data_IF_147093182444
#
_entry.id   IF_147093182444
#
_cell.length_a   1.000
_cell.length_b   1.000
_cell.length_c   1.000
_cell.angle_alpha   90.00
_cell.angle_beta   90.00
_cell.angle_gamma   90.00
#
_symmetry.space_group_name_H-M   'P 1'
#
loop_
_entity.id
_entity.type
_entity.pdbx_description
1 polymer ?
#
# COMPACT_ATOMS: atom_id res chain seq x y z
N UNK A 1 -11.45 22.96 -16.66
CA UNK A 1 -11.52 21.51 -16.04
C UNK A 1 -11.06 21.20 -14.68
N UNK A 2 -10.95 20.70 -13.24
CA UNK A 2 -10.16 20.16 -13.06
C UNK A 2 -10.17 18.99 -13.46
N UNK A 3 -9.13 18.02 -13.41
CA UNK A 3 -8.56 16.57 -13.52
C UNK A 3 -8.86 16.59 -12.34
N UNK A 4 -9.91 15.54 -12.56
CA UNK A 4 -9.68 14.11 -11.28
C UNK A 4 -8.77 13.52 -10.82
N UNK A 5 -7.98 13.38 -9.71
CA UNK A 5 -6.78 12.53 -9.32
C UNK A 5 -7.03 11.68 -9.33
N UNK A 6 -6.82 10.22 -9.72
CA UNK A 6 -7.00 8.77 -9.27
C UNK A 6 -5.86 8.30 -8.28
N UNK A 7 -5.90 8.02 -7.42
CA UNK A 7 -4.99 7.32 -5.94
C UNK A 7 -5.70 5.81 -6.00
N UNK A 8 -4.91 4.97 -6.51
CA UNK A 8 -4.14 3.67 -5.94
C UNK A 8 -3.81 3.21 -4.30
N UNK A 9 -4.86 2.74 -3.30
CA UNK A 9 -4.20 2.24 -2.52
C UNK A 9 -3.69 0.47 -2.14
N UNK A 10 -3.16 0.41 -1.96
CA UNK A 10 -2.24 -1.26 -2.16
C UNK A 10 -1.69 -1.28 -0.89
N UNK A 11 -1.48 -2.25 -0.43
CA UNK A 11 -0.99 -2.95 0.42
C UNK A 11 -1.53 -3.54 1.96
N UNK A 12 -3.05 -3.54 1.26
CA UNK A 12 -3.63 -3.54 2.82
C UNK A 12 -4.29 -4.65 2.41
N UNK A 13 -5.27 -5.53 3.31
CA UNK A 13 -6.14 -6.77 3.44
C UNK A 13 -7.28 -5.65 2.60
N UNK A 14 -7.83 -5.05 2.95
CA UNK A 14 -8.81 -4.27 2.88
C UNK A 14 -9.50 -3.68 3.46
N UNK A 15 -11.08 -2.80 2.90
CA UNK A 15 -11.90 -2.11 3.66
C UNK A 15 -13.57 -3.01 3.06
N UNK A 16 -14.28 -3.18 4.45
CA UNK A 16 -14.56 -2.56 5.41
C UNK A 16 -13.29 -2.94 6.31
N UNK A 17 -12.62 -2.18 7.44
CA UNK A 17 -11.87 -2.21 8.11
C UNK A 17 -12.28 -3.94 9.22
N UNK A 18 -11.77 -5.02 8.89
CA UNK A 18 -11.82 -5.91 10.04
C UNK A 18 -10.90 -6.12 11.21
N UNK A 19 -9.73 -6.02 11.26
CA UNK A 19 -8.47 -5.78 11.82
C UNK A 19 -7.44 -5.51 10.99
N UNK A 20 -6.74 -3.99 11.99
CA UNK A 20 -5.55 -3.76 11.67
C UNK A 20 -5.31 -2.45 11.60
N UNK A 21 -4.14 -1.64 11.56
CA UNK A 21 -3.72 -0.41 11.30
C UNK A 21 -3.76 0.32 9.93
N UNK A 22 -3.47 -0.66 9.24
CA UNK A 22 -3.14 0.19 7.66
C UNK A 22 -4.76 0.16 7.19
N UNK A 23 -5.55 -1.15 7.44
CA UNK A 23 -7.19 -0.81 7.44
C UNK A 23 -7.92 0.17 7.97
N UNK A 24 -7.67 0.44 8.99
CA UNK A 24 -8.11 1.77 9.81
C UNK A 24 -7.80 2.70 9.20
N UNK A 25 -6.59 3.24 8.83
CA UNK A 25 -6.16 4.44 8.35
C UNK A 25 -6.80 4.84 6.47
N UNK A 26 -6.86 3.76 6.07
CA UNK A 26 -7.59 3.53 5.18
C UNK A 26 -9.05 3.85 4.55
N UNK A 27 -9.56 3.54 5.81
CA UNK A 27 -10.99 3.35 6.05
C UNK A 27 -11.34 4.93 6.46
N UNK A 28 -10.19 5.70 7.38
CA UNK A 28 -10.54 6.98 7.83
C UNK A 28 -10.02 8.02 6.79
N UNK A 29 -9.30 7.72 5.87
CA UNK A 29 -8.45 8.27 4.37
C UNK A 29 -9.59 8.19 3.52
N UNK A 30 -10.37 7.44 3.41
CA UNK A 30 -11.49 7.28 2.29
C UNK A 30 -12.86 8.28 2.55
N UNK A 31 -13.02 8.03 4.04
CA UNK A 31 -13.69 8.52 5.30
C UNK A 31 -14.02 10.23 4.96
N UNK A 32 -12.88 10.62 5.62
CA UNK A 32 -12.67 11.80 5.82
C UNK A 32 -12.25 12.50 4.65
N UNK A 33 -11.25 12.09 4.22
CA UNK A 33 -10.43 12.96 3.01
C UNK A 33 -11.04 12.89 1.33
N UNK A 34 -12.75 13.17 1.59
CA UNK A 34 -13.14 12.92 0.13
C UNK A 34 -13.34 14.44 -0.23
N UNK A 35 -12.69 14.06 -1.68
CA UNK A 35 -13.09 15.29 -2.46
C UNK A 35 -13.62 15.19 -3.77
N UNK A 36 -14.18 15.87 -4.26
CA UNK A 36 -15.04 16.03 -5.52
C UNK A 36 -13.39 15.72 -6.83
N UNK A 37 -12.36 16.11 -6.10
CA UNK A 37 -11.54 16.21 -6.93
C UNK A 37 -10.61 14.97 -7.28
N UNK A 38 -10.78 13.92 -6.30
CA UNK A 38 -10.17 13.03 -5.91
C UNK A 38 -11.15 11.35 -5.87
N UNK A 39 -10.74 10.55 -6.96
CA UNK A 39 -10.82 9.17 -6.98
C UNK A 39 -9.83 8.09 -5.61
N UNK A 40 -10.59 7.60 -4.78
CA UNK A 40 -9.83 6.25 -4.69
C UNK A 40 -10.24 5.09 -4.93
N UNK A 41 -9.28 4.14 -5.44
CA UNK A 41 -9.33 2.37 -5.54
C UNK A 41 -8.47 1.93 -4.60
N UNK A 42 -9.23 1.35 -3.86
CA UNK A 42 -8.40 0.51 -2.85
C UNK A 42 -8.56 -1.07 -3.05
N UNK A 43 -6.92 -1.78 -3.37
CA UNK A 43 -6.89 -3.16 -3.50
C UNK A 43 -6.93 -3.99 -2.36
N UNK A 44 -8.46 -4.90 -2.73
CA UNK A 44 -8.14 -5.92 -1.22
C UNK A 44 -8.15 -7.06 -1.52
N UNK A 45 -7.50 -8.00 -0.69
CA UNK A 45 -7.69 -9.46 -1.01
C UNK A 45 -8.79 -9.88 -0.76
N UNK A 46 -9.14 -10.84 -1.98
CA UNK A 46 -10.45 -11.52 -1.93
C UNK A 46 -10.32 -12.58 -1.12
N UNK A 47 -9.32 -13.35 -0.29
CA UNK A 47 -9.00 -14.47 0.33
C UNK A 47 -9.34 -14.06 1.61
N UNK A 48 -8.67 -12.86 2.46
CA UNK A 48 -8.67 -12.29 3.28
C UNK A 48 -10.24 -11.23 3.68
N UNK A 49 -10.86 -11.08 2.85
CA UNK A 49 -11.99 -10.42 2.93
C UNK A 49 -13.40 -10.89 2.82
N UNK A 50 -14.18 -10.99 3.88
CA UNK A 50 -15.54 -11.76 3.78
C UNK A 50 -16.55 -11.53 3.07
N UNK A 51 -16.67 -10.23 2.68
CA UNK A 51 -17.58 -9.45 1.78
C UNK A 51 -16.88 -8.74 0.59
N UNK A 52 -17.07 -9.30 -0.73
CA UNK A 52 -16.52 -8.87 -1.62
C UNK A 52 -17.61 -7.41 -2.78
N UNK A 53 -17.47 -5.74 -1.99
CA UNK A 53 -18.48 -5.35 -2.23
C UNK A 53 -17.40 -4.38 -3.44
N UNK A 54 -18.27 -4.10 -4.54
CA UNK A 54 -17.48 -2.84 -5.32
C UNK A 54 -17.21 -1.52 -5.15
N UNK A 55 -17.98 -0.97 -4.14
CA UNK A 55 -17.73 0.49 -3.81
C UNK A 55 -17.78 0.50 -2.09
N UNK A 56 -17.19 1.10 -1.44
CA UNK A 56 -17.07 1.93 0.16
C UNK A 56 -16.77 2.98 0.36
N UNK A 57 -17.75 3.80 1.13
CA UNK A 57 -17.62 5.26 1.49
C UNK A 57 -16.67 5.96 0.25
N UNK A 58 -17.45 5.83 -0.75
CA UNK A 58 -16.90 6.47 -2.01
C UNK A 58 -15.77 5.92 -2.94
N UNK A 59 -15.35 4.97 -2.53
CA UNK A 59 -13.95 4.36 -3.09
C UNK A 59 -14.30 3.16 -3.67
N UNK A 60 -13.43 2.67 -4.85
CA UNK A 60 -14.13 1.53 -5.75
C UNK A 60 -12.79 0.69 -4.99
N UNK A 61 -13.34 -0.47 -4.75
CA UNK A 61 -12.53 -1.67 -4.60
C UNK A 61 -12.40 -2.75 -5.37
N UNK A 62 -10.83 -3.32 -5.75
CA UNK A 62 -10.93 -4.05 -6.72
C UNK A 62 -10.09 -5.49 -6.05
N UNK A 63 -10.41 -5.96 -6.06
CA UNK A 63 -10.00 -7.70 -5.59
C UNK A 63 -8.61 -8.01 -6.22
N UNK A 64 -7.95 -8.82 -4.96
CA UNK A 64 -6.82 -9.43 -5.65
C UNK A 64 -6.67 -11.26 -4.72
N UNK A 65 -6.53 -11.99 -5.49
CA UNK A 65 -7.33 -13.74 -5.25
C UNK A 65 -6.09 -14.14 -4.54
N UNK A 66 -5.13 -13.47 -3.60
CA UNK A 66 -3.83 -13.79 -2.79
C UNK A 66 -3.90 -13.36 -1.23
N UNK A 67 -3.55 -14.25 -0.33
CA UNK A 67 -3.22 -13.42 0.63
C UNK A 67 -2.07 -12.13 0.92
N UNK A 68 -3.20 -11.07 1.47
CA UNK A 68 -2.00 -10.02 1.40
C UNK A 68 -1.16 -9.58 3.00
N UNK A 69 -1.31 -10.63 4.19
CA UNK A 69 -0.36 -10.88 4.85
C UNK A 69 0.56 -12.05 5.00
N UNK A 70 1.95 -12.24 5.69
CA UNK A 70 2.26 -13.21 5.84
C UNK A 70 3.38 -13.16 5.21
N UNK A 71 3.59 -14.27 4.52
CA UNK A 71 4.84 -14.89 3.78
C UNK A 71 3.87 -14.61 2.08
N UNK A 72 2.77 -14.53 1.99
CA UNK A 72 2.22 -13.95 -0.04
C UNK A 72 2.15 -12.55 0.33
N UNK A 73 2.73 -11.61 1.24
CA UNK A 73 2.36 -10.17 1.11
C UNK A 73 3.26 -9.57 -0.08
N UNK A 74 4.68 -10.17 -0.18
CA UNK A 74 5.43 -9.51 -1.41
C UNK A 74 4.60 -9.63 -2.46
N UNK A 75 4.19 -11.16 -2.84
CA UNK A 75 3.64 -11.57 -4.32
C UNK A 75 2.09 -10.60 -4.00
N UNK A 76 1.52 -10.15 -2.71
CA UNK A 76 0.28 -9.39 -3.31
C UNK A 76 0.36 -7.84 -3.36
N UNK A 77 1.17 -7.77 -2.98
CA UNK A 77 1.85 -6.14 -3.37
C UNK A 77 2.48 -6.03 -4.74
N UNK A 78 2.81 -6.74 -5.40
CA UNK A 78 3.86 -7.36 -7.04
C UNK A 78 2.40 -7.46 -7.45
N UNK A 79 1.75 -8.04 -7.73
CA UNK A 79 0.17 -8.14 -8.48
C UNK A 79 -0.51 -6.78 -7.95
N UNK A 80 -0.46 -6.25 -6.81
CA UNK A 80 -1.40 -4.95 -7.05
C UNK A 80 -0.74 -3.85 -7.23
N UNK A 81 0.90 -3.76 -7.37
CA UNK A 81 1.85 -2.55 -8.31
C UNK A 81 1.38 -2.72 -10.26
N UNK A 82 1.24 -4.02 -9.91
CA UNK A 82 1.56 -4.75 -11.58
C UNK A 82 -0.24 -4.22 -11.70
N UNK A 83 -0.96 -3.91 -11.60
CA UNK A 83 -2.24 -2.95 -11.85
C UNK A 83 -2.43 -2.00 -11.41
N UNK A 84 -1.57 -1.35 -11.24
CA UNK A 84 -1.93 -0.29 -10.44
C UNK A 84 -0.44 0.83 -11.82
N UNK A 85 0.23 0.14 -12.67
CA UNK A 85 1.04 0.52 -13.54
C UNK A 85 0.57 1.96 -14.47
N UNK A 86 -0.85 1.32 -15.07
CA UNK A 86 -1.30 3.06 -15.48
C UNK A 86 -2.65 3.12 -15.11
N UNK A 87 -3.06 4.26 -15.27
CA UNK A 87 -4.38 4.55 -15.09
C UNK A 87 -4.46 5.06 -13.52
N UNK A 88 -3.72 5.36 -12.82
CA UNK A 88 -3.27 6.18 -11.93
C UNK A 88 -2.28 7.22 -11.90
N UNK A 89 -2.81 8.42 -11.07
CA UNK A 89 -1.76 9.59 -10.52
C UNK A 89 -0.62 9.57 -9.76
N UNK A 90 -1.52 8.92 -8.19
CA UNK A 90 -0.40 8.57 -7.26
C UNK A 90 -0.92 6.87 -6.84
N UNK A 91 -0.22 5.99 -6.33
CA UNK A 91 -0.32 5.24 -5.66
C UNK A 91 0.64 5.09 -4.26
N UNK A 92 -0.40 4.93 -3.56
CA UNK A 92 -0.28 4.75 -1.68
C UNK A 92 0.17 3.46 -1.75
N UNK A 93 1.57 3.03 -1.59
CA UNK A 93 1.98 1.39 -0.76
C UNK A 93 1.73 1.50 0.88
N UNK A 94 1.57 0.90 1.44
CA UNK A 94 1.14 0.63 2.99
C UNK A 94 2.47 -0.34 2.96
N UNK A 95 3.27 -0.22 3.70
CA UNK A 95 4.25 -1.68 4.32
C UNK A 95 5.22 -1.09 3.37
N UNK A 96 6.18 -2.22 3.35
CA UNK A 96 7.68 -2.40 2.33
C UNK A 96 7.14 -3.58 1.95
N UNK A 97 6.61 -4.55 2.50
CA UNK A 97 6.80 -6.11 1.59
C UNK A 97 6.80 -6.12 0.44
N UNK A 98 6.16 -5.04 -0.41
CA UNK A 98 6.38 -5.27 -1.86
C UNK A 98 7.31 -4.37 -2.27
N UNK A 99 8.26 -3.60 -2.14
CA UNK A 99 9.40 -2.51 -2.37
C UNK A 99 10.29 -3.41 -3.04
N UNK A 100 10.70 -4.78 -2.62
CA UNK A 100 11.60 -5.18 -4.27
C UNK A 100 11.33 -5.29 -5.29
N UNK A 101 9.80 -5.12 -5.59
CA UNK A 101 9.32 -4.81 -7.11
C UNK A 101 9.70 -3.11 -7.35
N UNK A 102 9.48 -2.81 -6.53
CA UNK A 102 9.55 -0.91 -6.86
C UNK A 102 10.35 -0.38 -7.79
N UNK A 103 11.39 -0.85 -7.82
CA UNK A 103 12.38 -0.45 -9.33
C UNK A 103 11.87 -0.70 -10.55
N UNK A 104 11.36 -2.39 -10.77
CA UNK A 104 10.78 -2.33 -12.05
C UNK A 104 9.64 -1.60 -11.76
N UNK A 105 8.44 -1.46 -10.98
CA UNK A 105 7.36 -1.02 -11.09
C UNK A 105 7.50 0.64 -11.66
N UNK A 106 8.72 1.53 -11.19
CA UNK A 106 9.06 2.49 -11.18
C UNK A 106 9.88 2.32 -13.10
N UNK A 107 10.05 1.80 -13.73
CA UNK A 107 10.42 1.84 -14.63
C UNK A 107 9.10 2.06 -15.67
N UNK A 108 8.32 1.77 -15.10
CA UNK A 108 6.86 0.72 -15.92
C UNK A 108 5.77 1.94 -15.94
N UNK A 109 5.60 3.11 -14.34
CA UNK A 109 4.66 3.63 -14.27
C UNK A 109 5.11 4.95 -14.34
N UNK A 110 4.34 6.01 -14.55
CA UNK A 110 4.06 7.87 -14.58
C UNK A 110 3.51 7.79 -13.17
N UNK A 111 3.03 7.55 -12.28
CA UNK A 111 2.46 7.65 -11.50
C UNK A 111 3.35 7.90 -10.26
N UNK A 112 2.92 9.26 -8.89
CA UNK A 112 3.93 9.18 -7.82
C UNK A 112 3.61 8.40 -6.96
N UNK A 113 4.68 7.62 -6.67
CA UNK A 113 4.80 6.25 -5.15
C UNK A 113 4.95 6.73 -4.40
N UNK A 114 4.12 6.60 -2.84
CA UNK A 114 3.67 7.06 -2.02
C UNK A 114 3.96 5.99 -1.22
N UNK A 115 4.98 5.68 -0.38
CA UNK A 115 5.28 4.48 0.83
C UNK A 115 4.77 5.58 1.95
N UNK A 116 3.80 4.11 2.68
CA UNK A 116 4.15 4.10 4.25
C UNK A 116 4.77 3.27 4.86
N UNK A 117 6.20 3.68 5.86
CA UNK A 117 7.04 2.28 6.18
C UNK A 117 6.83 2.28 7.61
N UNK A 118 5.58 2.66 7.74
CA UNK A 118 5.39 2.03 9.91
C UNK A 118 4.86 0.91 9.43
N UNK A 119 4.92 0.36 10.77
CA UNK A 119 4.86 -1.16 10.82
C UNK A 119 6.50 -1.91 11.04
N UNK A 120 7.69 -1.08 11.17
CA UNK A 120 8.72 -1.96 11.07
C UNK A 120 9.07 -2.32 12.76
N UNK A 121 8.46 -1.57 13.31
CA UNK A 121 8.81 -1.45 15.27
C UNK A 121 7.96 -3.13 15.48
N UNK A 122 7.35 -3.97 15.32
CA UNK A 122 7.19 -5.07 14.83
C UNK A 122 8.17 -6.33 14.85
N UNK A 123 9.14 -5.68 14.24
CA UNK A 123 10.42 -6.31 13.86
C UNK A 123 11.36 -5.82 14.76
N UNK A 124 11.08 -5.27 15.88
CA UNK A 124 12.39 -4.92 17.08
C UNK A 124 12.75 -5.85 17.88
N UNK A 125 13.53 -7.26 17.98
CA UNK A 125 14.21 -7.95 19.15
C UNK A 125 13.68 -9.14 19.00
N UNK A 126 12.80 -9.04 17.45
CA UNK A 126 12.56 -10.55 17.15
C UNK A 126 13.59 -11.75 16.11
N UNK A 127 13.81 -11.03 15.67
CA UNK A 127 14.81 -11.48 14.66
C UNK A 127 16.09 -11.40 14.49
N UNK A 128 16.97 -12.30 13.66
CA UNK A 128 18.35 -12.69 13.60
C UNK A 128 18.97 -11.48 12.94
N UNK A 129 20.30 -11.76 12.57
CA UNK A 129 21.24 -10.33 11.93
C UNK A 129 20.85 -10.15 10.65
N UNK A 130 20.29 -11.43 9.99
CA UNK A 130 20.10 -11.19 8.26
C UNK A 130 18.75 -10.71 8.20
N UNK A 131 17.86 -10.97 8.58
CA UNK A 131 16.60 -10.57 8.74
C UNK A 131 16.45 -8.92 8.91
N UNK A 132 17.00 -8.47 9.92
CA UNK A 132 17.54 -7.02 10.03
C UNK A 132 18.34 -6.22 8.88
N UNK A 133 19.20 -7.00 8.68
CA UNK A 133 19.59 -6.00 7.22
C UNK A 133 18.68 -6.65 6.00
N UNK A 134 17.87 -7.82 5.67
CA UNK A 134 17.10 -7.54 4.59
C UNK A 134 16.11 -6.20 5.24
N UNK A 135 15.20 -6.24 6.31
CA UNK A 135 14.73 -4.88 6.20
C UNK A 135 15.31 -4.22 6.05
N UNK A 136 16.41 -3.36 6.56
CA UNK A 136 17.58 -2.31 6.44
C UNK A 136 17.33 -2.23 4.34
N UNK A 137 17.86 -3.18 3.72
CA UNK A 137 17.88 -3.20 2.55
C UNK A 137 16.46 -2.85 2.10
N UNK A 138 15.40 -3.12 2.42
CA UNK A 138 13.60 -2.91 1.78
C UNK A 138 13.34 -1.98 2.14
N UNK A 139 13.81 -0.97 3.12
CA UNK A 139 13.32 0.37 3.68
C UNK A 139 14.43 1.33 2.43
N UNK A 140 15.93 0.56 2.31
CA UNK A 140 16.64 1.66 1.11
C UNK A 140 16.03 2.09 0.27
N UNK A 141 15.04 0.48 -0.28
CA UNK A 141 15.05 0.37 -1.65
C UNK A 141 13.27 1.55 -1.90
N UNK A 142 12.71 1.13 -0.80
CA UNK A 142 11.52 2.08 -1.03
C UNK A 142 11.75 3.51 -0.63
N UNK A 143 12.96 3.75 0.12
CA UNK A 143 13.25 5.15 0.46
C UNK A 143 14.02 6.25 -1.00
N UNK A 144 14.45 4.76 -1.65
CA UNK A 144 15.46 5.39 -3.22
C UNK A 144 13.99 5.48 -4.62
N UNK A 145 13.34 4.83 -4.73
CA UNK A 145 12.44 4.73 -5.36
C UNK A 145 10.77 5.48 -5.10
N UNK A 146 10.38 5.76 -4.00
CA UNK A 146 9.26 6.90 -3.40
C UNK A 146 9.66 7.78 -4.01
N UNK A 147 8.67 8.67 -4.26
CA UNK A 147 8.66 9.94 -4.32
C UNK A 147 8.25 10.50 -2.87
N UNK A 148 6.98 10.27 -2.17
CA UNK A 148 7.24 10.22 -0.91
C UNK A 148 7.14 9.43 -0.28
N UNK A 149 7.93 9.63 1.12
CA UNK A 149 7.68 8.47 2.07
C UNK A 149 7.06 9.04 3.47
N UNK A 150 6.56 8.10 3.71
CA UNK A 150 5.19 9.17 5.60
C UNK A 150 6.05 8.07 6.46
N UNK A 151 6.08 8.44 7.55
CA UNK A 151 6.77 7.61 8.29
C UNK A 151 5.50 8.10 9.56
N UNK A 152 5.10 7.77 10.66
CA UNK A 152 4.52 7.83 11.57
C UNK A 152 5.38 8.16 13.06
N UNK A 153 6.69 7.25 13.10
CA UNK A 153 7.60 7.05 13.63
C UNK A 153 8.73 7.96 13.83
N UNK A 154 8.23 8.90 15.18
CA UNK A 154 9.95 10.03 14.68
C UNK A 154 11.18 9.46 15.01
N UNK A 155 11.36 8.25 15.37
CA UNK A 155 12.32 7.49 15.50
C UNK A 155 13.04 6.61 13.92
N UNK A 156 12.53 7.35 12.87
CA UNK A 156 12.58 6.57 11.87
C UNK A 156 12.93 7.38 10.43
N UNK A 157 13.27 8.57 11.12
CA UNK A 157 13.61 9.97 10.63
C UNK A 157 15.17 9.85 10.11
#
# INVERSE_FOLDING_TARGET
MKHMKKVAVIGTVGVPANYGGFESLVENLIGEYKSADIEYTVFCSSVDQPQQISEYKGAILKYIPVHANGKYAPIYDSISMLRTIRGYDVVLMLGTAGAPFLPIFRMFTKSKIVVNIDGLDQFRGKFGKFTRWYIGWIKTIACKYADVVISDNKGIQ
#
